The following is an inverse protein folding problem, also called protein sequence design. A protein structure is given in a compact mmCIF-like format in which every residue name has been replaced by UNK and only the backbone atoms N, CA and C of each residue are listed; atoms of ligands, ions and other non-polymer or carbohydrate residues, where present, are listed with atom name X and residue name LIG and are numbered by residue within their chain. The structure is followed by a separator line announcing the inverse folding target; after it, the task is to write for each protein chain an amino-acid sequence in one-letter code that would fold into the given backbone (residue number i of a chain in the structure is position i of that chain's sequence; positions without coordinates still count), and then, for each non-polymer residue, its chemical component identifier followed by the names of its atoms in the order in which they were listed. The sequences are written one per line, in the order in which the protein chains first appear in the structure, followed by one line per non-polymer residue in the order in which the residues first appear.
data_IF_461144741803
#
_entry.id   IF_461144741803
#
_cell.length_a   1.000
_cell.length_b   1.000
_cell.length_c   1.000
_cell.angle_alpha   90.00
_cell.angle_beta   90.00
_cell.angle_gamma   90.00
#
_symmetry.space_group_name_H-M   'P 1'
#
loop_
_entity.id
_entity.type
_entity.pdbx_description
1 polymer ?
#
# COMPACT_ATOMS: atom_id res chain seq x y z
N UNK A 1 -3.23 41.51 48.91
CA UNK A 1 -1.83 41.45 47.84
C UNK A 1 -2.94 41.22 46.95
N UNK A 2 -3.32 41.45 45.60
CA UNK A 2 -4.21 41.47 44.59
C UNK A 2 -2.94 42.04 43.22
N UNK A 3 -2.51 40.43 42.52
CA UNK A 3 -1.38 40.62 41.59
C UNK A 3 -2.44 40.67 40.11
N UNK A 4 -2.48 41.67 39.27
CA UNK A 4 -3.52 41.45 38.17
C UNK A 4 -2.23 41.08 37.19
N UNK A 5 -2.42 39.93 36.49
CA UNK A 5 -1.59 39.53 35.60
C UNK A 5 -2.45 40.14 33.99
N UNK A 6 -1.26 40.73 33.02
CA UNK A 6 -1.75 41.39 31.90
C UNK A 6 -2.18 40.60 31.04
N UNK A 7 -2.69 40.93 29.72
CA UNK A 7 -3.41 39.46 28.93
C UNK A 7 -2.17 40.05 28.01
N UNK A 8 -1.30 38.99 26.94
CA UNK A 8 -0.61 38.81 26.23
C UNK A 8 -1.45 38.58 25.45
N UNK A 9 -1.08 39.49 24.13
CA UNK A 9 -1.51 40.47 22.78
C UNK A 9 -1.05 39.01 22.16
N UNK A 10 -1.90 38.15 21.04
CA UNK A 10 -1.59 37.61 20.66
C UNK A 10 -1.79 38.22 18.99
N UNK A 11 -0.34 38.27 18.26
CA UNK A 11 0.08 39.07 17.46
C UNK A 11 -0.32 38.09 15.71
N UNK A 12 -1.08 38.54 15.37
CA UNK A 12 -1.43 37.82 13.95
C UNK A 12 -0.40 38.22 12.59
N UNK A 13 -0.10 36.60 12.23
CA UNK A 13 1.36 36.74 11.50
C UNK A 13 0.73 38.04 9.96
N UNK A 14 1.51 38.71 9.69
CA UNK A 14 1.41 39.98 8.71
C UNK A 14 1.78 39.46 6.93
N UNK A 15 0.56 39.58 6.12
CA UNK A 15 1.01 38.97 5.32
C UNK A 15 2.05 39.79 4.62
N UNK A 16 3.26 38.76 4.26
CA UNK A 16 4.06 38.65 3.56
C UNK A 16 4.10 39.95 2.53
N UNK A 17 4.96 40.66 2.01
CA UNK A 17 5.10 41.29 1.04
C UNK A 17 5.24 40.84 -0.46
N UNK A 18 3.82 40.89 -1.66
CA UNK A 18 3.87 40.24 -2.43
C UNK A 18 4.65 41.18 -2.95
N UNK A 19 5.19 40.91 -3.94
CA UNK A 19 6.25 41.89 -4.96
C UNK A 19 5.82 41.45 -6.57
N UNK A 20 5.17 42.69 -7.15
CA UNK A 20 4.44 42.28 -8.46
C UNK A 20 6.08 42.46 -9.79
N UNK A 21 5.98 41.41 -10.44
CA UNK A 21 6.79 41.17 -10.92
C UNK A 21 6.67 42.06 -12.61
N UNK A 22 7.47 42.91 -13.05
CA UNK A 22 7.46 43.71 -14.07
C UNK A 22 7.83 43.18 -15.63
N UNK A 23 7.85 42.18 -15.66
CA UNK A 23 8.15 41.45 -16.91
C UNK A 23 7.82 39.63 -16.43
N UNK A 24 7.56 38.82 -17.49
CA UNK A 24 7.72 37.50 -17.36
C UNK A 24 9.29 37.00 -17.12
N UNK A 25 8.75 36.13 -15.97
CA UNK A 25 10.27 35.50 -15.03
C UNK A 25 10.49 34.11 -15.59
N UNK A 26 9.63 33.56 -15.83
CA UNK A 26 9.25 32.02 -16.22
C UNK A 26 9.31 30.96 -15.27
N UNK A 27 8.87 31.21 -14.05
CA UNK A 27 8.71 30.35 -12.71
C UNK A 27 7.58 29.62 -13.07
N UNK A 28 6.26 29.75 -13.63
CA UNK A 28 5.70 28.91 -14.52
C UNK A 28 6.17 28.24 -14.85
N UNK A 29 7.06 27.71 -15.78
CA UNK A 29 7.75 26.65 -16.48
C UNK A 29 8.30 26.04 -15.52
N UNK A 30 8.82 26.09 -14.54
CA UNK A 30 8.94 24.84 -13.19
C UNK A 30 8.80 23.68 -13.59
N UNK A 31 6.88 23.67 -13.04
CA UNK A 31 6.65 22.48 -13.30
C UNK A 31 6.17 21.77 -14.04
N UNK A 32 6.40 22.25 -15.51
CA UNK A 32 6.94 21.21 -17.02
C UNK A 32 8.78 20.72 -16.60
N UNK A 33 9.60 21.43 -16.46
CA UNK A 33 10.61 20.94 -15.65
C UNK A 33 10.54 19.96 -14.98
N UNK A 34 10.45 19.90 -13.53
CA UNK A 34 9.84 18.84 -12.69
C UNK A 34 8.95 17.73 -13.15
N UNK A 35 8.15 17.59 -14.06
CA UNK A 35 7.08 16.85 -15.02
C UNK A 35 8.59 15.99 -15.87
N UNK A 36 9.44 16.85 -16.62
CA UNK A 36 9.81 16.06 -17.80
C UNK A 36 11.60 15.43 -16.94
N UNK A 37 11.24 15.96 -16.16
CA UNK A 37 12.62 14.95 -14.96
C UNK A 37 12.07 13.94 -14.48
N UNK A 38 10.39 14.06 -13.46
CA UNK A 38 9.92 12.91 -13.72
C UNK A 38 10.00 11.73 -14.60
N UNK A 39 9.43 12.12 -15.71
CA UNK A 39 8.95 11.31 -16.34
C UNK A 39 10.42 10.42 -16.98
N UNK A 40 11.44 11.56 -17.42
CA UNK A 40 12.54 10.75 -17.39
C UNK A 40 13.29 9.74 -16.47
N UNK A 41 13.06 10.30 -14.86
CA UNK A 41 13.74 9.37 -14.19
C UNK A 41 12.83 7.93 -13.92
N UNK A 42 11.11 8.19 -14.01
CA UNK A 42 10.53 7.03 -13.86
C UNK A 42 10.15 6.84 -12.43
N UNK A 43 8.78 6.55 -12.19
CA UNK A 43 8.63 5.89 -10.77
C UNK A 43 8.99 4.56 -10.56
N UNK A 44 9.04 4.90 -9.01
CA UNK A 44 9.08 3.16 -8.34
C UNK A 44 8.13 2.97 -7.19
N UNK A 45 7.46 1.98 -7.50
CA UNK A 45 6.47 1.28 -6.67
C UNK A 45 6.40 -0.04 -6.31
N UNK A 46 6.54 -0.31 -4.89
CA UNK A 46 6.64 -1.66 -4.10
C UNK A 46 6.08 -2.23 -3.34
N UNK A 47 4.96 -3.07 -3.60
CA UNK A 47 3.46 -3.49 -3.39
C UNK A 47 3.91 -4.85 -2.66
N UNK A 48 3.87 -4.83 -1.51
CA UNK A 48 3.80 -6.47 -0.59
C UNK A 48 1.70 -7.01 -0.51
N UNK A 49 1.96 -8.81 -0.84
CA UNK A 49 0.73 -8.67 -1.22
C UNK A 49 0.95 -9.75 0.28
N UNK A 50 0.35 -9.60 0.85
CA UNK A 50 -0.31 -10.46 2.61
C UNK A 50 -1.22 -11.27 2.84
N UNK A 51 -1.52 -12.05 2.93
CA UNK A 51 -2.72 -13.32 3.29
C UNK A 51 -2.66 -14.76 3.47
N UNK A 52 -3.93 -15.31 3.75
CA UNK A 52 -3.80 -16.73 4.07
C UNK A 52 -3.37 -16.93 2.37
N UNK A 53 -3.13 -18.40 2.37
CA UNK A 53 -2.87 -19.29 1.53
C UNK A 53 -3.98 -19.79 0.30
N UNK A 54 -3.73 -19.40 -0.81
CA UNK A 54 -5.21 -20.02 -1.83
C UNK A 54 -6.11 -18.96 -1.85
N UNK A 55 -5.77 -17.82 -1.37
CA UNK A 55 -6.82 -16.24 -1.53
C UNK A 55 -6.78 -15.78 -2.87
N UNK A 56 -5.61 -16.70 -3.66
CA UNK A 56 -5.46 -15.81 -5.21
C UNK A 56 -4.55 -14.47 -4.88
N UNK A 57 -3.57 -14.39 -4.09
CA UNK A 57 -2.58 -12.69 -3.90
C UNK A 57 -1.80 -13.11 -5.39
N UNK A 58 -0.91 -14.11 -5.85
CA UNK A 58 -0.47 -14.08 -7.14
C UNK A 58 -1.18 -13.98 -8.44
N UNK A 59 -2.09 -14.37 -7.85
CA UNK A 59 -3.26 -14.32 -9.31
C UNK A 59 -4.15 -12.60 -9.80
N UNK A 60 -4.18 -11.86 -8.61
CA UNK A 60 -4.44 -10.71 -8.03
C UNK A 60 -3.98 -9.92 -8.88
N UNK A 61 -2.32 -10.07 -8.53
CA UNK A 61 -1.12 -9.12 -9.03
C UNK A 61 -1.34 -8.54 -10.31
N UNK A 62 -1.01 -10.18 -11.24
CA UNK A 62 -1.27 -10.23 -12.55
C UNK A 62 -2.32 -9.66 -13.09
N UNK A 63 -3.41 -9.90 -12.63
CA UNK A 63 -4.66 -8.92 -12.79
C UNK A 63 -4.42 -7.63 -12.74
N UNK A 64 -3.96 -6.83 -11.94
CA UNK A 64 -3.88 -5.38 -11.17
C UNK A 64 -3.07 -4.73 -12.62
N UNK A 65 -2.39 -5.10 -12.90
CA UNK A 65 -1.42 -4.77 -13.95
C UNK A 65 -1.28 -5.01 -15.27
N UNK A 66 -2.65 -5.61 -15.46
CA UNK A 66 -2.75 -6.00 -17.26
C UNK A 66 -1.63 -7.03 -17.82
N UNK A 67 -1.01 -7.44 -16.79
CA UNK A 67 0.39 -8.04 -17.45
C UNK A 67 1.01 -9.16 -17.06
N UNK A 68 1.25 -10.58 -17.55
CA UNK A 68 1.68 -12.17 -16.62
C UNK A 68 2.98 -11.21 -16.18
N UNK A 69 3.09 -10.82 -15.04
CA UNK A 69 4.02 -10.12 -14.32
C UNK A 69 4.44 -11.48 -13.38
N UNK A 70 3.65 -12.17 -12.79
CA UNK A 70 4.00 -13.61 -11.86
C UNK A 70 3.66 -14.60 -12.67
N UNK A 71 4.52 -15.33 -12.20
CA UNK A 71 3.96 -17.05 -13.52
C UNK A 71 2.47 -17.47 -11.93
N UNK A 72 1.17 -17.28 -12.29
CA UNK A 72 0.75 -17.49 -11.21
C UNK A 72 0.91 -19.30 -10.85
N UNK A 73 1.14 -19.43 -9.70
CA UNK A 73 1.26 -20.64 -9.28
C UNK A 73 -0.18 -21.49 -8.40
N UNK A 74 -1.61 -20.55 -9.60
CA UNK A 74 -2.69 -21.52 -9.35
C UNK A 74 -2.58 -22.49 -10.42
N UNK A 75 -3.30 -23.90 -10.02
CA UNK A 75 -3.34 -24.80 -11.08
C UNK A 75 -3.92 -24.25 -12.62
N UNK A 76 -3.32 -25.11 -13.39
CA UNK A 76 -4.15 -25.13 -15.09
C UNK A 76 -4.31 -25.81 -15.58
N UNK A 77 -4.11 -26.89 -14.73
CA UNK A 77 -4.82 -27.97 -15.35
C UNK A 77 -5.66 -28.70 -13.58
N UNK A 78 -6.69 -29.57 -13.34
CA UNK A 78 -7.33 -30.24 -12.18
C UNK A 78 -6.31 -31.18 -11.79
N UNK A 79 -5.19 -32.26 -12.45
CA UNK A 79 -4.54 -32.71 -12.02
C UNK A 79 -3.16 -31.81 -11.79
N UNK A 80 -3.02 -30.72 -11.76
CA UNK A 80 -1.46 -30.09 -11.70
C UNK A 80 -1.82 -30.00 -9.84
N UNK A 81 -0.57 -30.21 -8.58
CA UNK A 81 -0.98 -29.73 -7.57
C UNK A 81 -0.45 -28.00 -7.68
N UNK A 82 -1.15 -27.85 -6.48
CA UNK A 82 -0.88 -25.54 -7.06
C UNK A 82 0.02 -25.60 -6.03
N UNK A 83 1.04 -24.42 -7.21
CA UNK A 83 2.20 -24.48 -6.29
C UNK A 83 1.89 -23.66 -5.21
N UNK A 84 2.67 -23.44 -3.98
CA UNK A 84 2.41 -22.61 -3.00
C UNK A 84 3.47 -22.29 -3.19
N UNK A 85 3.82 -20.51 -2.41
CA UNK A 85 4.91 -19.72 -2.28
C UNK A 85 5.43 -20.31 -1.13
N UNK A 86 6.33 -20.75 -0.70
CA UNK A 86 7.15 -21.48 0.71
C UNK A 86 8.00 -20.11 1.17
N UNK A 87 8.34 -19.07 0.40
CA UNK A 87 9.59 -18.05 0.72
C UNK A 87 9.13 -16.69 0.13
N UNK A 88 9.28 -15.58 0.53
CA UNK A 88 9.37 -14.14 -0.13
C UNK A 88 9.81 -14.15 -1.47
N UNK A 89 9.40 -14.12 -2.15
CA UNK A 89 9.67 -13.71 -3.28
C UNK A 89 9.44 -11.98 -3.82
N UNK A 90 10.60 -11.73 -4.31
CA UNK A 90 10.37 -10.52 -5.26
C UNK A 90 10.69 -10.37 -6.19
N UNK A 91 9.69 -9.88 -7.41
CA UNK A 91 9.85 -9.85 -8.96
C UNK A 91 9.20 -7.96 -9.36
N UNK A 92 10.39 -7.87 -10.24
CA UNK A 92 10.19 -6.65 -10.54
C UNK A 92 10.26 -6.54 -12.17
N UNK A 93 8.99 -5.66 -12.07
CA UNK A 93 8.52 -5.68 -13.82
C UNK A 93 8.86 -3.68 -13.72
N UNK A 94 9.14 -3.45 -15.58
CA UNK A 94 9.11 -1.97 -15.66
C UNK A 94 7.98 -1.70 -16.70
N UNK A 95 7.20 -1.49 -15.96
CA UNK A 95 5.48 -1.02 -16.98
C UNK A 95 6.02 0.61 -17.71
N UNK A 96 5.69 0.80 -18.93
CA UNK A 96 5.61 2.10 -19.51
C UNK A 96 4.29 2.34 -20.01
N UNK A 97 3.53 3.70 -19.46
CA UNK A 97 1.96 4.08 -20.56
C UNK A 97 2.10 5.16 -20.73
N UNK A 98 1.80 6.07 -21.88
CA UNK A 98 2.23 6.94 -22.43
C UNK A 98 3.26 7.92 -21.97
N UNK A 99 4.77 6.90 -22.55
CA UNK A 99 5.65 7.50 -22.22
C UNK A 99 6.26 7.82 -20.48
N UNK A 100 5.26 7.75 -19.41
CA UNK A 100 5.81 7.15 -18.11
C UNK A 100 5.88 5.83 -18.00
N UNK A 101 7.32 5.61 -17.16
CA UNK A 101 7.82 4.52 -17.30
C UNK A 101 7.50 4.06 -15.32
N UNK A 102 6.94 3.14 -14.92
CA UNK A 102 6.94 2.70 -13.97
C UNK A 102 7.75 1.31 -13.60
N UNK A 103 8.38 1.65 -12.48
CA UNK A 103 9.10 0.15 -12.22
C UNK A 103 8.44 -0.31 -11.12
N UNK A 104 7.97 -1.22 -10.94
CA UNK A 104 7.21 -1.87 -10.03
C UNK A 104 7.83 -3.12 -9.19
N UNK A 105 7.93 -3.25 -7.90
CA UNK A 105 8.30 -4.31 -7.83
C UNK A 105 7.02 -5.21 -6.89
N UNK A 106 6.98 -6.33 -7.04
CA UNK A 106 5.72 -6.98 -6.18
C UNK A 106 6.84 -8.24 -5.27
N UNK A 107 5.95 -8.00 -4.04
CA UNK A 107 6.11 -8.93 -3.08
C UNK A 107 5.71 -9.99 -2.61
N UNK A 108 5.64 -11.40 -3.00
CA UNK A 108 4.93 -12.11 -2.78
C UNK A 108 5.36 -12.57 -1.34
N UNK A 109 4.06 -12.96 -0.73
CA UNK A 109 4.76 -13.42 0.87
C UNK A 109 3.74 -15.20 0.70
N UNK A 110 4.54 -15.76 1.54
CA UNK A 110 4.05 -17.16 1.81
C UNK A 110 2.60 -16.97 2.60
N UNK A 111 1.42 -17.81 2.65
CA UNK A 111 0.34 -17.77 3.12
C UNK A 111 0.80 -18.10 4.88
N UNK A 112 -0.12 -17.57 5.20
CA UNK A 112 -0.18 -17.61 6.73
C UNK A 112 -1.32 -18.63 6.96
N UNK A 113 -1.25 -19.26 8.55
CA UNK A 113 -2.66 -19.93 8.44
C UNK A 113 -2.82 -21.33 7.92
N UNK A 114 -2.29 -22.15 6.69
CA UNK A 114 -1.88 -23.22 6.87
C UNK A 114 -1.32 -24.41 8.08
N UNK A 115 -0.08 -23.63 8.97
CA UNK A 115 0.41 -24.83 9.45
C UNK A 115 -0.87 -24.59 10.81
N UNK A 116 -0.65 -25.89 11.95
CA UNK A 116 -1.37 -26.18 13.18
C UNK A 116 -0.73 -24.69 13.88
N UNK A 117 0.69 -24.58 14.11
CA UNK A 117 1.23 -23.66 14.37
C UNK A 117 1.99 -22.15 13.84
N UNK A 118 0.45 -20.88 14.19
CA UNK A 118 0.55 -19.89 13.31
C UNK A 118 0.93 -18.94 13.83
N UNK A 119 1.23 -19.31 15.62
CA UNK A 119 2.10 -18.24 16.01
C UNK A 119 3.18 -17.37 15.10
N UNK A 120 3.80 -16.21 15.19
CA UNK A 120 4.74 -15.25 15.24
C UNK A 120 4.64 -15.43 14.03
N UNK A 121 3.49 -15.87 12.48
CA UNK A 121 3.31 -15.72 11.41
C UNK A 121 3.99 -14.52 10.23
N UNK A 122 3.70 -13.20 11.34
CA UNK A 122 3.81 -11.71 10.86
C UNK A 122 5.77 -11.51 10.85
N UNK A 123 6.38 -12.16 11.78
CA UNK A 123 7.63 -12.09 11.69
C UNK A 123 8.49 -11.75 10.50
N UNK A 124 8.66 -13.01 9.63
CA UNK A 124 9.20 -12.89 8.54
C UNK A 124 8.35 -11.71 7.50
N UNK A 125 7.19 -11.42 7.62
CA UNK A 125 6.98 -10.34 6.52
C UNK A 125 7.23 -8.62 7.07
N UNK A 126 7.03 -8.66 8.90
CA UNK A 126 7.77 -7.51 9.36
C UNK A 126 8.96 -7.25 9.21
N UNK A 127 9.98 -8.49 9.74
CA UNK A 127 11.74 -8.62 8.82
C UNK A 127 11.66 -7.97 7.72
N UNK A 128 11.57 -8.71 6.30
CA UNK A 128 10.92 -8.36 5.50
C UNK A 128 10.75 -6.53 5.05
N UNK A 129 10.11 -6.05 5.58
CA UNK A 129 9.85 -4.42 5.73
C UNK A 129 10.91 -3.90 6.29
N UNK A 130 11.70 -4.38 7.51
CA UNK A 130 12.46 -3.23 8.35
C UNK A 130 13.66 -3.34 7.72
N UNK A 131 14.20 -4.79 6.81
CA UNK A 131 15.42 -5.15 6.22
C UNK A 131 15.30 -4.04 4.79
N UNK A 132 14.17 -3.66 4.32
CA UNK A 132 14.37 -2.74 3.25
C UNK A 132 14.50 -1.29 3.80
N UNK A 133 13.85 -1.04 4.56
CA UNK A 133 14.03 -0.02 5.48
C UNK A 133 15.36 0.26 6.68
N UNK A 134 16.33 -0.65 6.53
CA UNK A 134 17.45 -1.15 7.12
C UNK A 134 18.33 -0.72 5.66
N UNK A 135 17.97 -1.19 4.56
CA UNK A 135 18.90 -1.35 3.34
C UNK A 135 18.93 0.14 3.08
N UNK A 136 17.62 0.84 3.07
CA UNK A 136 17.44 2.48 2.28
C UNK A 136 18.60 3.12 3.02
N UNK A 137 18.32 3.02 4.64
CA UNK A 137 18.76 3.92 5.88
C UNK A 137 20.39 4.10 5.44
N UNK A 138 20.88 2.43 5.33
CA UNK A 138 22.05 2.33 4.90
C UNK A 138 22.89 2.75 3.87
N UNK A 139 22.39 3.21 2.98
CA UNK A 139 22.26 3.91 1.89
C UNK A 139 22.45 5.42 1.70
N UNK A 140 21.52 5.85 2.93
CA UNK A 140 21.20 7.34 2.66
C UNK A 140 23.01 7.66 4.04
N UNK A 141 22.69 7.10 4.75
CA UNK A 141 24.28 7.13 5.90
C UNK A 141 25.56 7.35 4.97
N UNK A 142 25.67 6.35 4.04
CA UNK A 142 26.92 6.22 3.18
C UNK A 142 27.57 7.77 3.05
N UNK A 143 28.74 8.22 3.34
CA UNK A 143 29.22 9.64 3.07
C UNK A 143 28.91 9.59 0.96
N UNK A 144 29.69 8.85 0.59
CA UNK A 144 29.41 8.30 -0.93
C UNK A 144 28.30 8.24 -1.41
N UNK A 145 27.08 8.89 -1.40
CA UNK A 145 26.08 8.47 -1.61
C UNK A 145 25.64 8.34 -3.24
N UNK A 146 25.04 7.52 -4.22
CA UNK A 146 24.65 7.84 -5.37
C UNK A 146 23.50 8.88 -5.40
N UNK A 147 23.35 9.58 -6.30
CA UNK A 147 22.64 11.08 -6.51
C UNK A 147 21.14 10.56 -6.31
N UNK A 148 21.09 9.32 -7.06
CA UNK A 148 19.73 8.68 -6.55
C UNK A 148 20.22 7.63 -6.02
N UNK A 149 18.91 7.29 -5.16
CA UNK A 149 19.26 6.10 -4.04
C UNK A 149 17.79 5.23 -4.77
N UNK A 150 18.15 3.87 -5.31
CA UNK A 150 17.01 2.85 -5.55
C UNK A 150 16.12 2.67 -4.19
N UNK A 151 14.83 3.15 -4.07
CA UNK A 151 14.22 2.69 -3.36
C UNK A 151 13.59 1.28 -3.35
N UNK A 152 14.01 0.24 -2.33
CA UNK A 152 12.92 -0.91 -2.33
C UNK A 152 12.23 -0.95 -1.45
N UNK A 153 11.70 -0.21 -0.28
CA UNK A 153 10.73 -0.15 0.95
C UNK A 153 9.80 -0.69 0.29
N UNK A 154 8.89 -0.90 0.85
CA UNK A 154 7.44 -1.62 0.80
C UNK A 154 6.52 -0.27 0.76
N UNK A 155 5.99 0.18 0.12
CA UNK A 155 5.04 1.62 -0.16
C UNK A 155 3.85 0.88 0.00
N UNK A 156 3.09 -0.13 -0.36
CA UNK A 156 1.69 -0.94 -0.10
C UNK A 156 1.85 -2.10 0.57
N UNK A 157 1.13 -2.42 1.33
CA UNK A 157 1.17 -3.77 1.20
C UNK A 157 -1.13 -3.90 1.38
N UNK A 158 -0.72 -5.03 0.49
CA UNK A 158 -2.56 -5.43 0.02
C UNK A 158 -2.56 -6.66 0.85
N UNK A 159 -3.40 -6.67 1.79
CA UNK A 159 -3.75 -7.36 2.99
C UNK A 159 -5.41 -8.74 2.51
N UNK A 160 -5.62 -9.39 2.20
CA UNK A 160 -5.94 -10.47 1.70
C UNK A 160 -7.08 -11.00 2.75
N UNK A 161 -8.68 -10.34 2.96
CA UNK A 161 -9.45 -11.08 4.03
C UNK A 161 -10.09 -12.36 3.15
N UNK A 162 -10.36 -13.46 4.10
CA UNK A 162 -11.07 -14.58 3.67
C UNK A 162 -12.19 -14.33 3.57
N UNK A 163 -13.28 -14.37 2.23
CA UNK A 163 -14.49 -14.70 2.07
C UNK A 163 -15.55 -15.06 2.90
N UNK A 164 -15.36 -15.37 4.78
CA UNK A 164 -15.82 -15.94 5.42
C UNK A 164 -17.45 -15.57 5.59
N UNK A 165 -17.76 -14.13 5.40
CA UNK A 165 -19.13 -13.82 5.49
C UNK A 165 -19.82 -13.36 6.86
N UNK A 166 -18.90 -13.68 7.73
CA UNK A 166 -18.44 -13.41 9.40
C UNK A 166 -17.69 -12.67 9.83
N UNK A 167 -16.78 -12.69 11.26
CA UNK A 167 -15.74 -11.68 11.78
C UNK A 167 -14.49 -12.01 10.92
N UNK A 168 -13.71 -10.98 11.09
CA UNK A 168 -12.32 -11.38 10.87
C UNK A 168 -12.12 -12.11 11.68
N UNK A 169 -10.56 -12.88 10.88
CA UNK A 169 -10.10 -13.89 12.42
C UNK A 169 -9.37 -13.16 13.14
N UNK A 170 -9.24 -13.85 14.70
CA UNK A 170 -8.43 -13.56 15.51
C UNK A 170 -6.51 -13.56 14.95
N UNK A 171 -6.12 -14.24 14.33
CA UNK A 171 -4.55 -14.01 13.66
C UNK A 171 -5.00 -12.80 12.50
N UNK A 172 -5.69 -12.90 12.05
CA UNK A 172 -5.60 -11.49 10.60
C UNK A 172 -5.64 -10.04 11.58
N UNK A 173 -6.32 -9.97 12.91
CA UNK A 173 -6.23 -8.87 14.04
C UNK A 173 -5.15 -8.39 14.57
N UNK A 174 -4.01 -9.64 14.83
CA UNK A 174 -3.02 -9.33 15.37
C UNK A 174 -1.60 -9.23 13.90
N UNK A 175 -1.59 -9.39 12.99
CA UNK A 175 -1.07 -9.73 12.05
C UNK A 175 -1.24 -8.28 11.53
N UNK A 176 -2.44 -7.55 10.88
CA UNK A 176 -3.27 -6.12 10.83
C UNK A 176 -2.54 -5.06 11.81
N UNK A 177 -2.67 -5.35 13.17
CA UNK A 177 -2.05 -4.22 14.20
C UNK A 177 -0.27 -4.68 13.64
N UNK A 178 0.37 -5.38 13.86
CA UNK A 178 1.72 -5.51 13.76
C UNK A 178 2.49 -4.92 12.40
N UNK A 179 1.35 -4.92 11.46
CA UNK A 179 1.72 -4.62 9.84
C UNK A 179 1.76 -2.91 9.47
N UNK A 180 0.55 -2.69 10.63
CA UNK A 180 -0.25 -1.16 10.54
C UNK A 180 1.20 0.22 11.13
N UNK A 181 1.56 -0.76 11.78
CA UNK A 181 3.36 0.04 12.49
C UNK A 181 4.18 0.19 11.67
N UNK A 182 4.28 -0.55 10.10
CA UNK A 182 5.82 -0.63 9.78
C UNK A 182 5.18 0.05 8.11
N UNK A 183 4.17 -0.18 7.62
CA UNK A 183 3.43 -0.05 6.31
C UNK A 183 2.62 0.52 5.93
N UNK A 184 1.89 1.25 5.17
CA UNK A 184 0.47 1.40 4.63
C UNK A 184 -0.16 -0.24 4.22
N UNK A 185 -1.37 -0.33 5.15
CA UNK A 185 -2.20 -1.85 4.62
C UNK A 185 -2.84 -1.15 4.34
N UNK A 186 -3.55 -1.33 3.16
CA UNK A 186 -4.97 -1.58 2.36
C UNK A 186 -5.69 -3.21 2.22
N UNK A 187 -7.08 -2.98 2.80
CA UNK A 187 -7.39 -4.52 2.82
C UNK A 187 -8.37 -4.77 1.87
N UNK A 188 -8.26 -6.10 1.61
CA UNK A 188 -8.68 -6.43 0.52
C UNK A 188 -9.50 -8.12 0.35
N UNK A 189 -11.09 -7.80 0.40
CA UNK A 189 -11.71 -9.58 0.22
C UNK A 189 -11.42 -9.90 -0.72
N UNK A 190 -10.11 -11.24 -0.84
CA UNK A 190 -10.19 -11.81 -1.74
C UNK A 190 -12.16 -13.24 -2.68
N UNK A 191 -11.58 -12.83 -3.68
CA UNK A 191 -12.77 -14.07 -4.29
C UNK A 191 -13.92 -13.73 -3.96
N UNK A 192 -14.66 -12.13 -4.04
CA UNK A 192 -15.82 -11.71 -3.52
C UNK A 192 -16.83 -12.39 -4.53
N UNK A 193 -16.49 -13.38 -5.58
CA UNK A 193 -17.46 -14.22 -6.08
C UNK A 193 -18.25 -15.20 -5.54
N UNK A 194 -17.71 -15.26 -4.66
CA UNK A 194 -18.26 -16.48 -3.48
C UNK A 194 -19.17 -15.91 -2.28
N UNK A 195 -19.50 -14.31 -2.17
CA UNK A 195 -20.41 -13.82 -1.31
C UNK A 195 -21.33 -13.20 -2.21
N UNK A 196 -22.59 -13.08 -1.99
CA UNK A 196 -23.68 -12.88 -2.49
C UNK A 196 -23.75 -10.76 -2.37
N UNK A 197 -24.30 -10.13 -2.83
CA UNK A 197 -23.87 -8.47 -2.96
C UNK A 197 -24.13 -8.05 -1.81
N UNK A 198 -25.54 -8.51 -1.20
CA UNK A 198 -26.25 -8.75 0.33
C UNK A 198 -24.86 -8.86 1.36
N UNK A 199 -24.46 -10.27 1.22
CA UNK A 199 -23.34 -11.33 2.01
C UNK A 199 -22.42 -9.75 1.89
N UNK A 200 -21.42 -9.24 0.96
CA UNK A 200 -20.50 -8.79 0.91
C UNK A 200 -20.27 -7.79 1.79
N UNK A 201 -21.88 -6.63 1.63
CA UNK A 201 -21.87 -5.43 2.05
C UNK A 201 -22.09 -5.81 3.44
N UNK A 202 -22.85 -6.36 4.18
CA UNK A 202 -22.73 -6.75 5.66
C UNK A 202 -21.80 -7.14 6.00
N UNK A 203 -20.83 -8.25 5.30
CA UNK A 203 -19.38 -8.52 5.45
C UNK A 203 -18.68 -7.22 5.94
N UNK A 204 -18.57 -6.18 5.11
CA UNK A 204 -17.62 -5.23 4.64
C UNK A 204 -18.42 -4.44 6.05
N UNK A 205 -19.43 -3.85 6.09
CA UNK A 205 -19.64 -3.31 7.72
C UNK A 205 -19.21 -4.01 9.17
N UNK A 206 -19.16 -5.46 9.16
CA UNK A 206 -18.76 -6.15 9.97
C UNK A 206 -16.77 -5.70 10.60
N UNK A 207 -16.60 -5.76 9.27
CA UNK A 207 -15.08 -5.63 8.95
C UNK A 207 -14.50 -4.35 9.26
N UNK A 208 -15.06 -2.97 9.48
CA UNK A 208 -15.40 -2.05 9.80
C UNK A 208 -15.66 -1.43 11.02
N UNK A 209 -16.81 -2.19 11.59
CA UNK A 209 -16.91 -2.32 12.95
C UNK A 209 -15.56 -2.58 13.96
N UNK A 210 -15.12 -4.25 13.28
CA UNK A 210 -13.71 -4.39 14.53
C UNK A 210 -13.01 -3.96 14.57
N UNK A 211 -12.49 -3.48 13.01
CA UNK A 211 -11.05 -2.43 12.99
C UNK A 211 -11.16 -1.14 13.78
N UNK A 212 -12.12 -0.68 13.42
CA UNK A 212 -12.84 0.34 14.69
C UNK A 212 -12.36 0.10 16.09
N UNK A 213 -13.00 -0.88 16.14
CA UNK A 213 -12.95 -1.17 17.85
C UNK A 213 -11.45 -2.30 18.27
N UNK A 214 -11.18 -2.83 17.34
CA UNK A 214 -9.55 -2.69 17.53
C UNK A 214 -8.39 -1.70 17.27
N UNK A 215 -8.88 -0.36 17.13
CA UNK A 215 -8.14 1.33 17.05
C UNK A 215 -7.04 0.45 15.62
N UNK A 216 -6.97 -0.13 15.04
CA UNK A 216 -6.35 -0.04 13.44
C UNK A 216 -6.75 1.01 12.26
N UNK A 217 -5.62 1.64 12.58
CA UNK A 217 -5.67 2.25 11.13
C UNK A 217 -5.13 2.23 10.15
N UNK A 218 -6.23 1.92 8.98
CA UNK A 218 -5.30 1.71 7.96
C UNK A 218 -5.27 3.11 6.92
N UNK A 219 -5.20 2.31 5.42
CA UNK A 219 -4.63 3.93 4.84
C UNK A 219 -6.01 4.04 3.76
N UNK A 220 -6.63 5.12 3.50
CA UNK A 220 -6.02 6.55 3.83
C UNK A 220 -5.99 6.72 5.56
N UNK A 221 -4.66 7.71 5.60
CA UNK A 221 -4.65 8.32 7.03
C UNK A 221 -5.45 9.68 6.77
N UNK A 222 -6.12 10.14 7.79
CA UNK A 222 -7.08 11.22 7.99
C UNK A 222 -5.19 12.16 8.14
N UNK A 223 -5.26 13.14 7.66
CA UNK A 223 -4.66 14.35 7.49
C UNK A 223 -5.22 15.47 7.58
N UNK A 224 -4.78 16.32 8.38
CA UNK A 224 -5.39 17.68 9.22
C UNK A 224 -5.17 19.01 7.84
N UNK A 225 -4.11 18.70 6.92
CA UNK A 225 -3.46 19.69 5.86
C UNK A 225 -3.81 19.08 4.53
N UNK A 226 -5.02 18.51 4.58
CA UNK A 226 -5.61 17.67 3.40
C UNK A 226 -6.22 18.93 2.51
N UNK A 227 -6.26 19.16 1.33
CA UNK A 227 -6.78 20.55 1.17
C UNK A 227 -8.48 19.25 0.57
N UNK A 228 -9.61 20.39 0.89
CA UNK A 228 -11.02 19.63 0.52
C UNK A 228 -11.34 18.68 -0.72
N UNK A 229 -10.39 18.94 -1.68
CA UNK A 229 -10.56 18.27 -2.86
C UNK A 229 -9.73 16.20 -2.20
N UNK A 230 -8.79 16.19 -1.60
CA UNK A 230 -7.90 15.27 -1.00
C UNK A 230 -9.26 14.71 -0.21
N UNK A 231 -9.73 15.33 0.80
CA UNK A 231 -10.73 14.94 1.79
C UNK A 231 -11.78 14.12 1.22
N UNK A 232 -12.11 14.89 0.20
CA UNK A 232 -13.55 13.82 -0.88
C UNK A 232 -12.91 12.67 -1.42
N UNK A 233 -11.69 12.93 -1.70
CA UNK A 233 -11.33 11.54 -2.43
C UNK A 233 -10.81 10.65 -1.27
N UNK A 234 -10.30 10.74 -0.21
CA UNK A 234 -10.36 9.75 1.02
C UNK A 234 -10.75 9.82 1.68
N UNK A 235 -12.30 9.99 1.94
CA UNK A 235 -13.55 9.50 2.12
C UNK A 235 -14.47 8.84 1.29
N UNK A 236 -14.14 8.85 -0.05
CA UNK A 236 -14.82 8.18 -1.06
C UNK A 236 -13.95 6.60 -0.93
N UNK A 237 -12.87 6.74 -1.09
CA UNK A 237 -11.71 5.63 -0.95
C UNK A 237 -12.39 4.71 0.50
N UNK A 238 -12.41 5.43 1.63
CA UNK A 238 -12.54 4.79 2.92
C UNK A 238 -14.29 4.29 2.81
N UNK A 239 -15.26 5.00 2.17
CA UNK A 239 -16.36 3.91 1.63
C UNK A 239 -16.34 2.85 1.31
N UNK A 240 -14.97 2.47 0.28
CA UNK A 240 -15.17 1.05 -0.59
C UNK A 240 -14.36 0.23 0.42
N UNK A 241 -13.35 0.65 1.33
CA UNK A 241 -12.91 -0.31 2.07
C UNK A 241 -13.25 -1.41 2.76
N UNK A 242 -12.93 -2.24 3.07
CA UNK A 242 -12.26 -2.78 1.94
C UNK A 242 -12.98 -3.05 0.90
N UNK A 243 -11.81 -3.62 -0.15
CA UNK A 243 -12.46 -3.51 -1.66
C UNK A 243 -12.49 -4.94 -2.29
N UNK A 244 -13.59 -5.67 -2.06
CA UNK A 244 -14.00 -6.75 -2.64
C UNK A 244 -14.00 -6.97 -4.33
N UNK A 245 -12.76 -8.25 -4.11
CA UNK A 245 -12.11 -7.89 -5.67
C UNK A 245 -12.17 -9.86 -6.32
N UNK A 246 -12.57 -10.24 -7.24
CA UNK A 246 -12.05 -11.13 -8.27
C UNK A 246 -10.95 -11.00 -8.71
N UNK A 247 -10.14 -11.55 -8.79
CA UNK A 247 -8.75 -12.05 -9.74
C UNK A 247 -8.79 -12.78 -10.90
N UNK A 248 -8.73 -12.90 -12.07
CA UNK A 248 -8.77 -13.22 -13.07
C UNK A 248 -7.59 -13.37 -14.33
N UNK A 249 -6.82 -14.64 -14.43
CA UNK A 249 -5.63 -14.16 -16.02
C UNK A 249 -6.37 -14.68 -17.43
N UNK A 250 -7.59 -15.34 -16.90
CA UNK A 250 -7.77 -15.94 -18.21
C UNK A 250 -8.96 -14.56 -18.90
N UNK A 251 -8.92 -14.80 -20.00
CA UNK A 251 -9.79 -13.79 -20.99
C UNK A 251 -10.89 -14.24 -21.46
N UNK A 252 -12.20 -13.73 -21.47
CA UNK A 252 -13.43 -14.20 -21.24
C UNK A 252 -14.07 -13.45 -22.75
N UNK A 253 -14.69 -14.52 -23.73
CA UNK A 253 -15.27 -12.98 -24.54
C UNK A 253 -17.25 -13.35 -24.12
N UNK A 254 -17.63 -12.07 -23.41
CA UNK A 254 -18.88 -11.35 -23.17
C UNK A 254 -18.94 -10.45 -24.51
N UNK A 255 -20.13 -10.71 -24.96
CA UNK A 255 -20.78 -9.27 -25.55
C UNK A 255 -19.96 -9.35 -26.88
N UNK A 256 -19.18 -10.27 -27.75
CA UNK A 256 -18.50 -10.31 -28.58
C UNK A 256 -16.75 -9.39 -28.35
N UNK A 257 -16.46 -8.89 -27.00
CA UNK A 257 -15.25 -8.58 -26.52
C UNK A 257 -14.42 -9.35 -25.70
N UNK A 258 -13.16 -9.66 -25.52
CA UNK A 258 -12.32 -10.22 -25.21
C UNK A 258 -12.27 -9.32 -23.60
N UNK A 259 -12.95 -9.69 -22.29
CA UNK A 259 -12.34 -8.92 -21.61
C UNK A 259 -11.97 -9.83 -20.08
N UNK A 260 -11.23 -9.36 -19.59
CA UNK A 260 -10.98 -10.70 -18.47
C UNK A 260 -11.81 -10.50 -17.30
N UNK A 261 -11.82 -11.97 -17.03
CA UNK A 261 -12.88 -12.27 -16.38
C UNK A 261 -12.82 -13.87 -16.04
N UNK A 262 -13.73 -14.31 -14.89
CA UNK A 262 -13.95 -16.04 -14.59
C UNK A 262 -15.13 -16.72 -15.06
N UNK A 263 -14.67 -17.50 -16.23
CA UNK A 263 -16.26 -18.39 -16.30
C UNK A 263 -16.62 -19.26 -15.35
N UNK A 264 -17.86 -19.24 -14.71
CA UNK A 264 -18.54 -20.14 -13.69
C UNK A 264 -19.58 -21.35 -14.85
N UNK A 265 -19.87 -21.82 -13.97
CA UNK A 265 -20.95 -22.64 -14.56
C UNK A 265 -22.28 -21.88 -15.04
N UNK A 266 -22.18 -20.88 -13.42
CA UNK A 266 -23.75 -20.13 -14.03
C UNK A 266 -23.36 -18.52 -14.89
N UNK A 267 -22.47 -18.54 -15.37
CA UNK A 267 -21.91 -17.21 -16.27
C UNK A 267 -20.32 -16.68 -16.34
N UNK A 268 -20.46 -15.92 -17.14
CA UNK A 268 -18.86 -15.29 -16.79
C UNK A 268 -18.74 -14.04 -15.94
N UNK A 269 -18.04 -13.87 -15.29
CA UNK A 269 -18.18 -12.58 -14.47
C UNK A 269 -17.09 -11.77 -15.00
N UNK A 270 -17.51 -10.81 -15.42
CA UNK A 270 -16.70 -9.53 -16.21
C UNK A 270 -15.24 -8.64 -14.75
N UNK A 271 -14.27 -8.86 -14.91
CA UNK A 271 -13.44 -8.36 -13.60
C UNK A 271 -13.30 -7.13 -14.01
N UNK A 272 -13.70 -6.40 -15.10
CA UNK A 272 -13.35 -5.03 -15.07
C UNK A 272 -14.86 -4.06 -15.20
N UNK A 273 -15.73 -4.84 -14.96
CA UNK A 273 -16.94 -4.60 -14.66
C UNK A 273 -17.64 -4.19 -13.24
N UNK A 274 -17.14 -2.29 -12.32
CA UNK A 274 -17.94 -2.26 -11.63
C UNK A 274 -19.11 -2.82 -10.65
N UNK A 275 -20.34 -3.47 -11.41
CA UNK A 275 -21.21 -4.09 -11.23
C UNK A 275 -20.64 -5.02 -10.59
N UNK A 276 -19.17 -6.09 -11.16
CA UNK A 276 -19.45 -7.21 -10.89
C UNK A 276 -18.62 -7.33 -9.60
N UNK A 277 -17.78 -6.46 -9.39
CA UNK A 277 -16.33 -6.26 -8.65
C UNK A 277 -15.71 -4.77 -8.56
N UNK A 278 -15.21 -4.70 -7.11
CA UNK A 278 -14.42 -3.43 -7.23
C UNK A 278 -13.16 -3.47 -7.32
N UNK A 279 -12.92 -4.02 -8.72
CA UNK A 279 -11.18 -4.41 -8.77
C UNK A 279 -10.61 -3.19 -9.79
N UNK A 280 -11.31 -2.78 -10.36
CA UNK A 280 -11.60 -1.30 -11.19
C UNK A 280 -11.02 -0.05 -9.79
N UNK A 281 -11.61 -0.20 -9.04
CA UNK A 281 -11.49 0.88 -8.09
C UNK A 281 -10.23 0.60 -7.10
N UNK A 282 -9.74 -0.33 -7.11
CA UNK A 282 -8.66 -1.22 -5.77
C UNK A 282 -7.94 -0.39 -7.33
N UNK A 283 -7.74 -0.80 -8.91
CA UNK A 283 -6.87 -0.60 -9.36
C UNK A 283 -6.59 1.23 -9.96
N UNK A 284 -7.51 1.56 -9.52
CA UNK A 284 -7.34 2.82 -9.88
C UNK A 284 -7.04 3.67 -8.22
N UNK A 285 -7.28 2.96 -7.69
CA UNK A 285 -6.77 3.66 -6.55
C UNK A 285 -5.41 3.20 -5.94
N UNK A 286 -4.58 2.50 -6.19
CA UNK A 286 -3.28 2.02 -6.59
C UNK A 286 -2.20 2.52 -7.58
N UNK A 287 -2.72 2.93 -8.91
CA UNK A 287 -1.97 3.39 -9.90
C UNK A 287 -2.65 4.93 -10.60
N UNK A 288 -3.77 5.45 -10.30
CA UNK A 288 -3.90 6.55 -10.49
C UNK A 288 -4.23 7.76 -9.75
N UNK A 289 -4.76 7.71 -8.24
CA UNK A 289 -5.20 8.13 -7.74
C UNK A 289 -4.19 9.08 -6.30
N UNK A 290 -3.77 7.48 -5.66
CA UNK A 290 -2.82 7.54 -4.17
C UNK A 290 -1.62 6.84 -4.48
N UNK A 291 -0.91 6.42 -5.35
CA UNK A 291 0.31 5.84 -5.79
C UNK A 291 1.35 7.00 -5.43
N UNK A 292 1.47 8.12 -5.66
CA UNK A 292 2.28 9.00 -4.96
C UNK A 292 2.23 9.49 -3.52
N UNK A 293 0.75 9.15 -2.99
CA UNK A 293 0.77 9.45 -1.50
C UNK A 293 1.39 8.52 -0.61
N UNK A 294 0.83 7.17 -1.13
CA UNK A 294 1.62 5.90 -0.68
C UNK A 294 2.91 5.93 -0.35
N UNK A 295 3.79 6.86 -1.42
CA UNK A 295 5.35 6.77 -1.35
C UNK A 295 5.25 7.72 -0.47
N UNK A 296 4.85 9.01 -0.20
CA UNK A 296 4.97 10.05 0.35
C UNK A 296 4.91 9.56 1.84
N UNK A 297 3.71 8.92 2.24
CA UNK A 297 3.09 8.62 3.35
C UNK A 297 4.41 7.12 3.90
N UNK A 298 5.35 6.78 3.11
CA UNK A 298 5.95 5.31 3.41
C UNK A 298 7.30 6.50 3.67
N UNK A 299 7.68 7.46 3.47
CA UNK A 299 8.84 8.06 3.51
C UNK A 299 8.34 8.96 4.60
N UNK A 300 7.47 10.03 4.92
CA UNK A 300 7.57 10.51 5.76
C UNK A 300 6.93 10.09 7.16
N UNK A 301 6.27 8.94 7.19
CA UNK A 301 5.68 9.00 8.41
C UNK A 301 6.41 7.57 9.01
N UNK A 302 6.57 6.05 7.80
CA UNK A 302 7.39 4.86 8.13
C UNK A 302 8.20 4.67 8.59
N UNK A 303 9.28 5.46 7.19
CA UNK A 303 10.59 5.26 6.92
C UNK A 303 10.85 6.53 8.20
N UNK A 304 10.91 7.62 8.39
CA UNK A 304 11.11 8.60 9.20
C UNK A 304 10.78 7.55 10.77
N UNK A 305 9.67 7.32 11.42
CA UNK A 305 9.31 6.72 12.74
C UNK A 305 10.75 5.34 12.98
N UNK A 306 11.04 4.81 11.53
CA UNK A 306 11.81 3.64 11.67
C UNK A 306 13.07 4.13 11.81
N UNK A 307 13.39 5.44 11.52
CA UNK A 307 14.99 5.60 11.19
C UNK A 307 15.21 7.11 12.30
N UNK A 308 14.24 7.46 12.69
CA UNK A 308 14.38 7.81 14.28
C UNK A 308 14.54 6.77 15.35
N UNK A 309 13.99 5.94 15.17
CA UNK A 309 14.12 4.79 16.22
C UNK A 309 15.60 4.13 16.64
N UNK A 310 16.04 4.11 15.30
CA UNK A 310 17.58 3.41 14.72
C UNK A 310 18.55 4.52 15.11
N UNK A 311 17.86 5.74 15.06
CA UNK A 311 19.48 6.78 15.56
C UNK A 311 19.55 6.92 16.63
N UNK A 312 17.84 6.63 17.63
CA UNK A 312 18.00 6.75 19.25
C UNK A 312 19.37 6.12 19.49
N UNK A 313 18.87 4.39 19.15
CA UNK A 313 19.86 3.27 19.56
C UNK A 313 20.75 3.49 19.15
N UNK A 314 21.35 4.06 18.24
CA UNK A 314 22.94 4.06 17.97
C UNK A 314 22.87 4.99 18.42
N UNK A 315 22.68 5.81 19.25
CA UNK A 315 23.18 7.05 19.82
C UNK A 315 23.23 6.30 21.45
N UNK A 316 22.47 5.63 22.09
CA UNK A 316 22.61 5.04 23.20
C UNK A 316 23.38 4.03 23.42
N UNK A 317 23.43 3.49 22.33
CA UNK A 317 25.04 2.17 21.95
C UNK A 317 26.52 2.85 22.32
N UNK A 318 26.92 3.91 21.35
CA UNK A 318 27.85 4.76 21.47
C UNK A 318 28.13 5.29 23.52
N UNK A 319 26.73 5.66 23.71
CA UNK A 319 27.16 6.34 25.18
C UNK A 319 27.53 5.25 26.23
N UNK A 320 26.72 4.38 26.12
CA UNK A 320 27.28 2.85 26.94
C UNK A 320 28.81 2.47 26.78
N UNK A 321 29.00 2.22 25.44
CA UNK A 321 30.65 2.01 25.09
C UNK A 321 31.69 3.51 25.91
N UNK A 322 31.05 4.31 26.04
CA UNK A 322 31.94 5.33 26.49
C UNK A 322 31.97 5.16 27.78
N UNK A 323 30.67 4.57 27.82
CA UNK A 323 31.02 4.85 30.18
C UNK A 323 31.34 3.87 30.48
N UNK A 324 31.84 2.53 29.76
CA UNK A 324 32.76 1.77 29.97
C UNK A 324 34.25 1.47 30.09
N UNK A 325 34.41 2.64 29.39
CA UNK A 325 35.72 2.52 28.80
C UNK A 325 36.53 3.66 29.66
N UNK A 326 36.13 4.41 30.78
CA UNK A 326 36.12 5.00 32.01
C UNK A 326 36.46 4.47 33.08
#
# INVERSE_FOLDING_TARGET
MSTLVSPSTEQSPTPSPQTILNSYVGFDTITQQIEKKLLKRGFQFNVMVVGQSGLGKSTLVNTIFASHLIDSKGRLDAAEAPRQTTEIESVAHTIEENGVRLRLNIVDTPGYGDQVNNENCWEPIIKYIKDQHSAYLRKELTARRERYIVDTRVHCCLFFITPSGHSLKPIDIVVLKKLTEVVNVVPVIAKSDSLTMEERDAFKKRIKAELAFHNIRLYPYENEEDDEQERSLNESIYELIPFAVVGSERNVVIDGKAVRGRKTRWGAINVEDAQHCEFIHLRNFLTRTHLQDLIETTALIHYESFRAKQLMAIKESTQVQQKTSE
#
